data_IF_138326250277
#
_entry.id   IF_138326250277
#
_cell.length_a   1.000
_cell.length_b   1.000
_cell.length_c   1.000
_cell.angle_alpha   90.00
_cell.angle_beta   90.00
_cell.angle_gamma   90.00
#
_symmetry.space_group_name_H-M   'P 1'
#
loop_
_entity.id
_entity.type
_entity.pdbx_description
1 polymer ?
2 branched ?
3 water ?
#
# COMPACT_ATOMS: atom_id res chain seq x y z
N UNK A 1 -4.66 -2.49 17.61
CA UNK A 1 -5.97 -1.90 17.23
C UNK A 1 -6.53 -2.65 16.02
N UNK A 2 -7.80 -3.03 16.11
CA UNK A 2 -8.47 -3.76 15.02
C UNK A 2 -8.29 -3.09 13.66
N UNK A 3 -8.12 -1.77 13.67
CA UNK A 3 -7.93 -1.02 12.44
C UNK A 3 -6.59 -1.31 11.79
N UNK A 4 -5.56 -1.54 12.61
CA UNK A 4 -4.23 -1.81 12.09
C UNK A 4 -4.16 -3.15 11.36
N UNK A 5 -3.40 -3.20 10.27
CA UNK A 5 -3.27 -4.43 9.50
C UNK A 5 -1.98 -4.47 8.70
N UNK A 6 -1.73 -5.62 8.08
CA UNK A 6 -0.54 -5.79 7.26
C UNK A 6 -0.98 -5.97 5.82
N UNK A 7 -0.24 -5.35 4.90
CA UNK A 7 -0.54 -5.42 3.48
C UNK A 7 0.28 -6.58 2.90
N UNK A 8 -0.44 -7.61 2.46
CA UNK A 8 0.14 -8.86 1.97
C UNK A 8 0.00 -9.17 0.49
N UNK A 9 1.09 -9.63 -0.12
CA UNK A 9 1.01 -10.03 -1.52
C UNK A 9 1.15 -11.55 -1.53
N UNK A 10 0.09 -12.22 -1.95
CA UNK A 10 0.07 -13.68 -1.97
C UNK A 10 1.18 -14.32 -2.79
N UNK A 11 1.38 -13.85 -4.02
CA UNK A 11 2.40 -14.43 -4.88
C UNK A 11 3.79 -14.46 -4.25
N UNK A 12 4.24 -13.34 -3.69
CA UNK A 12 5.56 -13.28 -3.06
C UNK A 12 5.57 -13.74 -1.61
N UNK A 13 4.39 -13.83 -1.01
CA UNK A 13 4.29 -14.21 0.40
C UNK A 13 5.11 -13.21 1.22
N UNK A 14 4.93 -11.93 0.91
CA UNK A 14 5.63 -10.86 1.62
C UNK A 14 4.67 -9.73 1.97
N UNK A 15 5.05 -8.92 2.96
CA UNK A 15 4.24 -7.80 3.42
C UNK A 15 4.96 -6.47 3.23
N UNK A 16 4.18 -5.41 3.06
CA UNK A 16 4.73 -4.07 2.87
C UNK A 16 5.48 -3.67 4.13
N UNK A 17 6.65 -3.08 3.96
CA UNK A 17 7.47 -2.69 5.10
C UNK A 17 7.96 -1.26 4.96
N UNK A 18 7.56 -0.40 5.88
CA UNK A 18 7.96 1.00 5.86
C UNK A 18 9.32 1.17 6.53
N UNK A 19 10.31 1.61 5.76
CA UNK A 19 11.66 1.80 6.29
C UNK A 19 11.94 3.24 6.73
N UNK A 20 11.37 4.19 6.00
CA UNK A 20 11.53 5.60 6.30
C UNK A 20 10.55 6.37 5.44
N UNK A 21 10.48 7.68 5.63
CA UNK A 21 9.57 8.51 4.85
C UNK A 21 9.85 8.41 3.35
N UNK A 22 11.07 8.02 2.98
CA UNK A 22 11.42 7.91 1.57
C UNK A 22 11.72 6.47 1.15
N UNK A 23 11.30 5.52 1.96
CA UNK A 23 11.55 4.12 1.64
C UNK A 23 10.48 3.17 2.17
N UNK A 24 9.71 2.58 1.26
CA UNK A 24 8.69 1.61 1.63
C UNK A 24 8.93 0.40 0.75
N UNK A 25 9.38 -0.69 1.37
CA UNK A 25 9.70 -1.91 0.65
C UNK A 25 8.83 -3.07 1.12
N UNK A 26 9.39 -4.28 1.13
CA UNK A 26 8.66 -5.46 1.58
C UNK A 26 9.55 -6.30 2.50
N UNK A 27 8.94 -7.25 3.21
CA UNK A 27 9.69 -8.10 4.13
C UNK A 27 8.87 -9.31 4.50
N UNK A 28 9.50 -10.28 5.14
CA UNK A 28 8.77 -11.46 5.58
C UNK A 28 7.74 -10.90 6.55
N UNK A 29 6.50 -11.35 6.43
CA UNK A 29 5.44 -10.85 7.29
C UNK A 29 5.64 -11.12 8.78
N UNK A 30 5.41 -10.10 9.59
CA UNK A 30 5.53 -10.19 11.04
C UNK A 30 4.51 -9.22 11.65
N UNK A 31 3.40 -9.75 12.20
CA UNK A 31 2.36 -8.91 12.81
C UNK A 31 2.84 -8.11 14.01
N UNK A 32 4.04 -8.42 14.50
CA UNK A 32 4.61 -7.72 15.65
C UNK A 32 5.48 -6.52 15.27
N UNK A 33 5.79 -6.39 13.98
CA UNK A 33 6.63 -5.29 13.52
C UNK A 33 5.83 -4.03 13.21
N UNK A 34 6.04 -2.99 14.01
CA UNK A 34 5.34 -1.72 13.83
C UNK A 34 5.51 -1.19 12.41
N UNK A 35 6.71 -1.34 11.87
CA UNK A 35 7.00 -0.86 10.52
C UNK A 35 6.15 -1.54 9.45
N UNK A 36 5.50 -2.64 9.81
CA UNK A 36 4.65 -3.38 8.88
C UNK A 36 3.17 -3.08 9.10
N UNK A 37 2.86 -2.30 10.13
CA UNK A 37 1.47 -1.98 10.43
C UNK A 37 0.98 -0.71 9.73
N UNK A 38 -0.22 -0.80 9.15
CA UNK A 38 -0.83 0.34 8.47
C UNK A 38 -2.29 0.42 8.88
N UNK A 39 -2.93 1.55 8.63
CA UNK A 39 -4.33 1.71 8.98
C UNK A 39 -4.98 2.82 8.16
N UNK A 40 -6.23 2.59 7.77
CA UNK A 40 -6.96 3.58 7.01
C UNK A 40 -7.27 4.72 7.97
N UNK A 41 -7.12 5.96 7.50
CA UNK A 41 -7.41 7.10 8.35
C UNK A 41 -8.51 7.94 7.71
N UNK A 42 -9.03 7.45 6.59
CA UNK A 42 -10.10 8.12 5.86
C UNK A 42 -10.57 7.17 4.78
N UNK A 43 -11.53 7.61 3.97
CA UNK A 43 -12.06 6.79 2.90
C UNK A 43 -11.03 6.47 1.82
N UNK A 44 -9.95 7.24 1.76
CA UNK A 44 -8.96 7.02 0.72
C UNK A 44 -7.48 7.00 1.11
N UNK A 45 -7.16 7.22 2.38
CA UNK A 45 -5.76 7.23 2.79
C UNK A 45 -5.36 6.14 3.77
N UNK A 46 -4.15 5.62 3.60
CA UNK A 46 -3.63 4.59 4.49
C UNK A 46 -2.40 5.18 5.16
N UNK A 47 -2.34 5.06 6.47
CA UNK A 47 -1.24 5.63 7.23
C UNK A 47 -0.31 4.57 7.81
N UNK A 48 1.00 4.82 7.73
CA UNK A 48 1.99 3.91 8.29
C UNK A 48 1.94 4.13 9.80
N UNK A 49 1.71 3.06 10.56
CA UNK A 49 1.62 3.16 12.02
C UNK A 49 2.92 3.61 12.67
N UNK A 50 4.03 3.07 12.20
CA UNK A 50 5.33 3.40 12.74
C UNK A 50 5.72 4.87 12.53
N UNK A 51 5.47 5.38 11.33
CA UNK A 51 5.85 6.74 10.99
C UNK A 51 4.79 7.83 11.08
N UNK A 52 3.53 7.44 11.25
CA UNK A 52 2.45 8.41 11.33
C UNK A 52 2.42 9.25 10.05
N UNK A 53 2.68 8.61 8.92
CA UNK A 53 2.66 9.29 7.63
C UNK A 53 1.79 8.46 6.68
N UNK A 54 1.33 9.10 5.62
CA UNK A 54 0.46 8.43 4.67
C UNK A 54 1.17 7.97 3.40
N UNK A 55 0.77 6.80 2.91
CA UNK A 55 1.33 6.23 1.69
C UNK A 55 0.95 7.13 0.52
N UNK A 56 1.93 7.49 -0.30
CA UNK A 56 1.64 8.35 -1.43
C UNK A 56 2.72 8.31 -2.50
N UNK A 57 2.51 9.09 -3.56
CA UNK A 57 3.46 9.15 -4.66
C UNK A 57 3.75 10.59 -5.06
N UNK A 58 4.87 10.83 -5.76
CA UNK A 58 5.28 12.16 -6.22
C UNK A 58 4.37 12.68 -7.35
N UNK A 59 3.86 11.75 -8.15
CA UNK A 59 2.97 12.09 -9.25
C UNK A 59 2.28 10.81 -9.69
N UNK A 60 1.15 10.94 -10.38
CA UNK A 60 0.44 9.76 -10.85
C UNK A 60 1.10 9.34 -12.15
N UNK A 61 2.31 8.79 -12.01
CA UNK A 61 3.12 8.35 -13.14
C UNK A 61 3.60 6.91 -13.00
N UNK A 62 3.62 6.18 -14.11
CA UNK A 62 4.07 4.79 -14.15
C UNK A 62 5.48 4.71 -13.55
N UNK A 63 5.67 3.77 -12.62
CA UNK A 63 6.94 3.55 -11.95
C UNK A 63 7.32 4.65 -10.96
N UNK A 64 6.33 5.41 -10.51
CA UNK A 64 6.57 6.44 -9.51
C UNK A 64 6.72 5.65 -8.21
N UNK A 65 7.63 6.07 -7.35
CA UNK A 65 7.83 5.35 -6.10
C UNK A 65 6.73 5.68 -5.09
N UNK A 66 6.32 4.67 -4.34
CA UNK A 66 5.30 4.86 -3.33
C UNK A 66 6.01 4.92 -1.99
N UNK A 67 6.02 6.09 -1.38
CA UNK A 67 6.66 6.26 -0.08
C UNK A 67 5.71 6.95 0.91
N UNK A 68 6.25 7.66 1.89
CA UNK A 68 5.42 8.31 2.90
C UNK A 68 5.42 9.84 2.88
N UNK A 69 4.23 10.42 3.03
CA UNK A 69 4.08 11.88 3.04
C UNK A 69 3.20 12.29 4.21
N UNK A 70 3.33 13.55 4.62
CA UNK A 70 2.50 14.05 5.71
C UNK A 70 1.05 13.88 5.25
N UNK A 71 0.24 13.24 6.08
CA UNK A 71 -1.15 13.03 5.70
C UNK A 71 -1.84 14.36 5.43
N UNK A 72 -2.50 14.44 4.28
CA UNK A 72 -3.19 15.63 3.83
C UNK A 72 -4.42 15.20 3.04
N UNK A 73 -5.60 15.38 3.63
CA UNK A 73 -6.86 14.99 3.00
C UNK A 73 -7.16 15.71 1.69
N UNK A 74 -6.44 16.79 1.41
CA UNK A 74 -6.67 17.54 0.17
C UNK A 74 -5.81 17.03 -0.99
N UNK A 75 -4.77 16.26 -0.67
CA UNK A 75 -3.87 15.73 -1.69
C UNK A 75 -4.39 14.50 -2.43
N UNK A 76 -4.25 14.50 -3.75
CA UNK A 76 -4.70 13.38 -4.57
C UNK A 76 -3.60 12.35 -4.81
N UNK A 77 -2.37 12.70 -4.48
CA UNK A 77 -1.25 11.80 -4.67
C UNK A 77 -1.12 10.79 -3.53
N UNK A 78 -2.05 10.86 -2.58
CA UNK A 78 -2.04 9.91 -1.48
C UNK A 78 -3.43 9.32 -1.25
N UNK A 79 -4.24 9.30 -2.32
CA UNK A 79 -5.58 8.73 -2.26
C UNK A 79 -5.58 7.39 -3.00
N UNK A 80 -6.10 6.36 -2.34
CA UNK A 80 -6.15 5.02 -2.92
C UNK A 80 -7.57 4.45 -2.98
N UNK A 81 -7.72 3.38 -3.75
CA UNK A 81 -9.01 2.71 -3.88
C UNK A 81 -8.79 1.26 -4.27
N UNK A 82 -9.79 0.42 -3.99
CA UNK A 82 -9.72 -0.99 -4.33
C UNK A 82 -10.38 -1.25 -5.68
N UNK A 83 -9.69 -2.01 -6.52
CA UNK A 83 -10.22 -2.36 -7.84
C UNK A 83 -10.95 -3.69 -7.67
N UNK A 84 -10.79 -4.59 -8.63
CA UNK A 84 -11.44 -5.89 -8.56
C UNK A 84 -10.44 -6.96 -8.15
N UNK A 85 -10.94 -8.02 -7.53
CA UNK A 85 -10.09 -9.13 -7.10
C UNK A 85 -8.82 -8.71 -6.36
N UNK A 86 -8.98 -7.84 -5.37
CA UNK A 86 -7.88 -7.35 -4.54
C UNK A 86 -6.86 -6.46 -5.25
N UNK A 87 -7.20 -6.00 -6.45
CA UNK A 87 -6.32 -5.12 -7.21
C UNK A 87 -6.34 -3.78 -6.46
N UNK A 88 -5.17 -3.20 -6.25
CA UNK A 88 -5.09 -1.95 -5.49
C UNK A 88 -4.28 -0.88 -6.20
N UNK A 89 -4.78 0.35 -6.20
CA UNK A 89 -4.06 1.43 -6.86
C UNK A 89 -4.52 2.83 -6.52
N UNK A 90 -3.94 3.81 -7.22
CA UNK A 90 -4.26 5.21 -7.01
C UNK A 90 -5.68 5.53 -7.46
N UNK A 91 -6.42 6.22 -6.60
CA UNK A 91 -7.80 6.58 -6.89
C UNK A 91 -7.91 7.36 -8.21
N UNK A 92 -8.87 6.98 -9.04
CA UNK A 92 -9.09 7.67 -10.30
C UNK A 92 -8.14 7.39 -11.46
N UNK A 93 -7.14 6.54 -11.25
CA UNK A 93 -6.19 6.24 -12.31
C UNK A 93 -6.00 4.73 -12.46
N UNK A 94 -5.45 4.31 -13.60
CA UNK A 94 -5.21 2.90 -13.83
C UNK A 94 -3.77 2.51 -13.51
N UNK A 95 -3.25 3.04 -12.40
CA UNK A 95 -1.90 2.73 -11.94
C UNK A 95 -2.04 2.01 -10.60
N UNK A 96 -1.35 0.88 -10.46
CA UNK A 96 -1.47 0.07 -9.26
C UNK A 96 -0.27 -0.05 -8.31
N UNK A 97 -0.60 -0.32 -7.04
CA UNK A 97 0.35 -0.54 -5.96
C UNK A 97 1.02 -1.84 -6.43
N UNK A 98 2.33 -1.79 -6.68
CA UNK A 98 3.01 -2.95 -7.24
C UNK A 98 4.38 -3.26 -6.66
N UNK A 99 4.73 -4.54 -6.68
CA UNK A 99 6.02 -5.01 -6.20
C UNK A 99 6.45 -6.30 -6.91
N UNK A 100 7.75 -6.41 -7.19
CA UNK A 100 8.24 -7.62 -7.83
C UNK A 100 8.96 -7.48 -9.16
N UNK A 101 8.81 -6.33 -9.81
CA UNK A 101 9.43 -6.09 -11.10
C UNK A 101 10.82 -5.44 -10.99
N UNK A 102 11.66 -5.71 -11.99
CA UNK A 102 13.02 -5.16 -12.09
C UNK A 102 13.89 -5.11 -10.83
N UNK A 103 13.84 -6.14 -9.99
CA UNK A 103 14.65 -6.14 -8.79
C UNK A 103 14.53 -4.84 -7.99
N UNK A 104 13.40 -4.15 -8.13
CA UNK A 104 13.15 -2.90 -7.42
C UNK A 104 12.57 -3.20 -6.03
N UNK A 105 13.30 -2.82 -4.99
CA UNK A 105 12.87 -3.07 -3.62
C UNK A 105 11.71 -2.21 -3.15
N UNK A 106 11.65 -0.96 -3.59
CA UNK A 106 10.56 -0.08 -3.17
C UNK A 106 9.27 -0.36 -3.92
N UNK A 107 8.14 -0.12 -3.24
CA UNK A 107 6.83 -0.29 -3.85
C UNK A 107 6.73 0.71 -4.99
N UNK A 108 6.17 0.29 -6.11
CA UNK A 108 6.04 1.17 -7.27
C UNK A 108 4.63 1.21 -7.82
N UNK A 109 4.31 2.27 -8.55
CA UNK A 109 3.03 2.36 -9.22
C UNK A 109 3.34 1.65 -10.54
N UNK A 110 2.45 0.78 -10.99
CA UNK A 110 2.70 0.04 -12.23
C UNK A 110 1.40 -0.07 -13.02
N UNK A 111 1.52 -0.11 -14.35
CA UNK A 111 0.35 -0.23 -15.21
C UNK A 111 -0.12 -1.68 -15.29
N UNK A 112 0.77 -2.62 -14.99
CA UNK A 112 0.40 -4.02 -15.03
C UNK A 112 -0.57 -4.36 -13.90
N UNK A 113 -1.59 -5.14 -14.22
CA UNK A 113 -2.60 -5.51 -13.23
C UNK A 113 -2.57 -7.00 -12.87
N UNK A 114 -1.39 -7.60 -12.92
CA UNK A 114 -1.27 -9.01 -12.59
C UNK A 114 -1.22 -9.27 -11.09
N UNK A 115 -0.71 -10.44 -10.72
CA UNK A 115 -0.61 -10.86 -9.33
C UNK A 115 0.27 -9.97 -8.45
N UNK A 116 1.11 -9.15 -9.07
CA UNK A 116 2.01 -8.30 -8.29
C UNK A 116 1.40 -6.95 -7.91
N UNK A 117 0.18 -6.70 -8.39
CA UNK A 117 -0.54 -5.46 -8.11
C UNK A 117 -1.76 -5.78 -7.26
N UNK A 118 -1.81 -7.00 -6.76
CA UNK A 118 -2.93 -7.45 -5.95
C UNK A 118 -2.49 -7.67 -4.52
N UNK A 119 -3.27 -7.15 -3.59
CA UNK A 119 -2.92 -7.26 -2.19
C UNK A 119 -4.10 -7.55 -1.28
N UNK A 120 -3.83 -8.27 -0.20
CA UNK A 120 -4.85 -8.61 0.77
C UNK A 120 -4.45 -8.17 2.16
N UNK A 121 -5.42 -8.13 3.06
CA UNK A 121 -5.16 -7.82 4.45
C UNK A 121 -4.55 -9.12 4.97
N UNK A 122 -3.38 -9.04 5.59
CA UNK A 122 -2.71 -10.24 6.09
C UNK A 122 -3.62 -11.02 7.01
N UNK A 123 -3.63 -12.34 6.84
CA UNK A 123 -4.47 -13.18 7.67
C UNK A 123 -5.88 -13.39 7.12
N UNK A 124 -6.15 -12.84 5.95
CA UNK A 124 -7.46 -12.99 5.33
C UNK A 124 -7.30 -13.07 3.82
N UNK A 125 -8.43 -13.19 3.12
CA UNK A 125 -8.43 -13.24 1.67
C UNK A 125 -9.29 -12.09 1.15
N UNK A 126 -9.35 -11.01 1.93
CA UNK A 126 -10.12 -9.84 1.55
C UNK A 126 -9.19 -8.74 1.05
N UNK A 127 -9.72 -7.81 0.26
CA UNK A 127 -8.89 -6.72 -0.22
C UNK A 127 -8.61 -5.76 0.94
N UNK A 128 -7.77 -4.77 0.70
CA UNK A 128 -7.40 -3.82 1.74
C UNK A 128 -8.56 -3.00 2.29
N UNK A 129 -9.52 -2.66 1.44
CA UNK A 129 -10.66 -1.86 1.85
C UNK A 129 -11.57 -2.56 2.86
N UNK A 130 -11.29 -3.84 3.12
CA UNK A 130 -12.07 -4.60 4.09
C UNK A 130 -11.72 -4.14 5.51
N UNK A 131 -10.60 -3.44 5.65
CA UNK A 131 -10.15 -2.94 6.95
C UNK A 131 -10.30 -1.43 7.01
N UNK A 132 -10.90 -0.86 5.98
CA UNK A 132 -11.06 0.58 5.99
C UNK A 132 -12.51 0.98 6.12
N UNK A 133 -12.81 2.11 5.51
CA UNK A 133 -14.14 2.68 5.49
C UNK A 133 -14.65 2.61 4.05
N UNK A 134 -15.95 2.82 3.85
CA UNK A 134 -16.57 2.75 2.53
C UNK A 134 -16.55 1.34 1.95
X LIG B 1 10.16 -11.15 -16.44
X LIG B 1 8.89 -10.29 -16.48
X LIG B 1 7.64 -11.17 -16.31
X LIG B 1 7.64 -12.20 -17.49
X LIG B 1 8.96 -13.03 -17.41
X LIG B 1 9.09 -14.03 -18.54
X LIG B 1 8.85 -7.98 -15.71
X LIG B 1 8.97 -7.07 -14.54
X LIG B 1 8.96 -9.29 -15.44
X LIG B 1 11.28 -10.40 -16.61
X LIG B 1 6.46 -10.40 -16.34
X LIG B 1 6.46 -13.07 -17.39
X LIG B 1 10.11 -12.17 -17.48
X LIG B 1 10.32 -14.77 -18.44
X LIG B 1 8.67 -7.50 -16.87
X LIG B 2 5.71 -10.29 -15.11
X LIG B 2 4.63 -9.23 -15.23
X LIG B 2 3.79 -9.16 -13.96
X LIG B 2 3.16 -10.56 -13.73
X LIG B 2 4.30 -11.60 -13.63
X LIG B 2 3.81 -13.06 -13.45
X LIG B 2 5.25 -7.94 -15.48
X LIG B 2 2.77 -8.18 -14.07
X LIG B 2 2.33 -10.90 -14.83
X LIG B 2 5.13 -11.61 -14.84
X LIG B 2 2.99 -13.16 -12.27
X LIG B 2 2.31 -7.50 -12.81
X LIG B 2 3.47 -7.00 -12.02
X LIG B 2 1.46 -6.33 -13.15
X LIG B 2 1.52 -8.42 -11.99
X LIG B 3 5.69 -13.26 -18.60
X LIG B 3 4.65 -14.36 -18.30
X LIG B 3 3.57 -13.84 -17.34
X LIG B 3 2.91 -12.58 -17.95
X LIG B 3 3.93 -11.52 -18.22
X LIG B 3 3.41 -10.26 -18.85
X LIG B 3 5.32 -15.53 -17.82
X LIG B 3 2.59 -14.86 -17.18
X LIG B 3 2.22 -12.95 -19.17
X LIG B 3 5.04 -12.04 -19.07
#
# INVERSE_FOLDING_TARGET
DARQFLIYNEDHKRCVDALSAISVQTATCNPEAESQKFRWVSDSQIMSVAFKLCLGVPSKTDWASVTLYACDSKSEYQKWECKNDTLFGIKGTELYFNYGNRQEKNIKLYKGSGLWSRWKVYGTTDDLCSRGYE
MAG C1 C2 C3 C4 C5 C6 C7 C8 N2 O1 O3 O4 O5 O6 O7
SGA C1 C2 C3 C4 C5 C6 O2 O3 O4 O5 O6 S O1S O2S O3S
FUC C1 C2 C3 C4 C5 C6 O2 O3 O4 O5
#
